data_IF_743094856356
#
_entry.id   IF_743094856356
#
_cell.length_a   1.000
_cell.length_b   1.000
_cell.length_c   1.000
_cell.angle_alpha   90.00
_cell.angle_beta   90.00
_cell.angle_gamma   90.00
#
_symmetry.space_group_name_H-M   'P 1'
#
loop_
_entity.id
_entity.type
_entity.pdbx_description
1 polymer ?
#
# COMPACT_ATOMS: atom_id res chain seq x y z
N UNK A 1 -12.37 -10.49 8.36
CA UNK A 1 -12.41 -9.60 7.14
C UNK A 1 -12.68 -8.52 6.85
N UNK A 2 -11.33 -8.00 6.40
CA UNK A 2 -11.39 -6.61 6.60
C UNK A 2 -12.21 -5.86 5.63
N UNK A 3 -13.13 -4.97 6.05
CA UNK A 3 -13.88 -4.40 4.56
C UNK A 3 -12.74 -3.30 3.97
N UNK A 4 -12.74 -3.29 2.98
CA UNK A 4 -11.63 -2.08 2.47
C UNK A 4 -12.06 -0.55 2.12
N UNK A 5 -11.22 0.05 3.09
CA UNK A 5 -11.58 1.55 2.62
C UNK A 5 -11.28 1.69 1.36
N UNK A 6 -12.13 2.56 0.78
CA UNK A 6 -11.58 3.10 0.14
C UNK A 6 -10.06 4.51 -0.71
N UNK A 7 -10.37 4.87 0.73
CA UNK A 7 -9.05 5.89 0.37
C UNK A 7 -7.65 5.75 0.43
N UNK A 8 -7.68 4.57 1.13
CA UNK A 8 -6.92 3.97 1.20
C UNK A 8 -6.11 2.43 0.56
N UNK A 9 -7.25 1.98 -0.41
CA UNK A 9 -7.27 0.74 -1.14
C UNK A 9 -5.71 0.92 -2.65
N UNK A 10 -5.54 0.21 -2.31
CA UNK A 10 -4.07 0.45 -3.61
C UNK A 10 -4.03 -1.08 -4.80
N UNK A 11 -4.10 -1.05 -5.64
CA UNK A 11 -3.54 -2.76 -6.37
C UNK A 11 -2.26 -2.13 -7.26
N UNK A 12 -1.74 -2.67 -7.11
CA UNK A 12 -0.30 -3.03 -7.74
C UNK A 12 0.44 -4.57 -7.85
N UNK A 13 1.57 -4.31 -9.10
CA UNK A 13 2.11 -5.75 -9.20
C UNK A 13 2.76 -6.30 -7.99
N UNK A 14 2.58 -7.84 -8.00
CA UNK A 14 3.83 -8.61 -7.42
C UNK A 14 4.37 -9.39 -8.23
N UNK A 15 5.95 -9.41 -8.28
CA UNK A 15 6.69 -9.56 -9.29
C UNK A 15 7.94 -10.34 -8.55
N UNK A 16 8.77 -11.40 -9.69
CA UNK A 16 10.17 -11.87 -8.67
C UNK A 16 11.08 -10.77 -9.26
N UNK A 17 10.84 -10.17 -10.31
CA UNK A 17 11.74 -8.98 -10.71
C UNK A 17 11.46 -7.33 -10.42
N UNK A 18 11.98 -6.23 -10.65
CA UNK A 18 11.48 -5.02 -10.78
C UNK A 18 11.34 -4.37 -11.82
N UNK A 19 12.12 -5.27 -13.49
CA UNK A 19 11.37 -5.29 -14.58
C UNK A 19 10.65 -5.37 -14.93
N UNK A 20 10.42 -6.93 -14.77
CA UNK A 20 8.40 -7.24 -14.59
C UNK A 20 7.66 -6.17 -13.85
N UNK A 21 8.20 -5.68 -12.68
CA UNK A 21 7.11 -5.05 -11.96
C UNK A 21 6.81 -3.67 -13.01
N UNK A 22 7.83 -3.07 -13.19
CA UNK A 22 7.58 -1.89 -14.48
C UNK A 22 6.49 -2.00 -15.28
N UNK A 23 7.09 -3.50 -16.09
CA UNK A 23 6.36 -4.05 -17.36
C UNK A 23 4.55 -4.08 -17.05
N UNK A 24 4.42 -4.50 -15.99
CA UNK A 24 3.30 -5.22 -16.13
C UNK A 24 2.44 -3.39 -15.04
N UNK A 25 3.42 -2.65 -14.31
CA UNK A 25 2.99 -1.44 -14.26
C UNK A 25 2.21 -0.17 -15.08
N UNK A 26 3.52 -0.35 -16.22
CA UNK A 26 3.21 0.38 -17.29
C UNK A 26 1.51 -0.44 -18.18
N UNK A 27 1.08 -1.58 -18.29
CA UNK A 27 0.19 -1.57 -18.23
C UNK A 27 -1.09 -1.41 -17.94
N UNK A 28 -0.98 -1.05 -16.22
CA UNK A 28 -2.26 -1.47 -15.60
C UNK A 28 -2.34 0.31 -14.93
N UNK A 29 -1.30 0.90 -15.00
CA UNK A 29 -1.20 2.18 -14.47
C UNK A 29 -2.10 3.19 -15.78
N UNK A 30 -3.01 4.40 -15.07
CA UNK A 30 -3.52 5.36 -15.97
C UNK A 30 -5.25 5.55 -15.46
N UNK A 31 -5.75 6.43 -15.48
CA UNK A 31 -6.95 6.65 -15.11
C UNK A 31 -8.07 5.70 -15.82
N UNK A 32 -9.18 5.51 -15.74
CA UNK A 32 -9.99 4.32 -16.51
C UNK A 32 -11.37 5.28 -16.48
N UNK A 33 -11.36 6.63 -15.88
CA UNK A 33 -12.70 7.61 -15.85
C UNK A 33 -13.89 6.85 -15.17
N UNK A 34 -13.86 5.49 -14.33
CA UNK A 34 -14.83 4.80 -13.72
C UNK A 34 -14.47 5.12 -12.41
N UNK A 35 -13.27 4.36 -11.71
CA UNK A 35 -12.96 4.62 -10.33
C UNK A 35 -13.06 6.07 -9.93
N UNK A 36 -13.79 6.85 -9.01
CA UNK A 36 -13.48 7.99 -8.78
C UNK A 36 -11.72 8.60 -7.96
N UNK A 37 -11.06 7.28 -7.89
CA UNK A 37 -9.63 7.73 -6.70
C UNK A 37 -9.16 8.46 -8.14
N UNK A 38 -9.16 7.54 -9.07
CA UNK A 38 -7.93 7.86 -10.41
C UNK A 38 -8.61 9.29 -10.72
N UNK A 39 -9.47 10.06 -10.88
CA UNK A 39 -10.10 11.04 -10.80
C UNK A 39 -8.77 12.06 -11.77
N UNK A 40 -7.78 12.40 -10.42
CA UNK A 40 -5.96 13.55 -10.53
C UNK A 40 -5.13 12.60 -10.94
N UNK A 41 -5.64 11.77 -11.35
CA UNK A 41 -4.18 10.28 -12.37
C UNK A 41 -4.31 10.66 -13.62
N UNK A 42 -3.26 10.85 -13.78
CA UNK A 42 -2.69 11.29 -15.76
C UNK A 42 -3.13 9.82 -16.67
N UNK A 43 -4.35 10.00 -17.62
CA UNK A 43 -4.08 9.16 -18.58
C UNK A 43 -3.04 8.08 -18.67
N UNK A 44 -3.11 6.61 -18.66
CA UNK A 44 -2.45 5.63 -18.84
C UNK A 44 -0.68 6.77 -20.29
N UNK A 45 -1.27 6.87 -21.41
CA UNK A 45 -0.57 7.84 -22.74
C UNK A 45 0.81 8.43 -21.71
N UNK A 46 0.16 9.22 -20.96
CA UNK A 46 1.17 9.98 -20.18
C UNK A 46 1.84 9.38 -19.00
N UNK A 47 1.46 8.37 -18.71
CA UNK A 47 2.41 8.09 -17.55
C UNK A 47 4.40 7.92 -18.02
N UNK A 48 5.06 8.14 -17.20
CA UNK A 48 6.03 7.64 -17.84
C UNK A 48 6.46 6.41 -18.30
N UNK A 49 7.53 6.14 -18.96
CA UNK A 49 7.93 4.64 -20.00
C UNK A 49 8.63 3.95 -18.75
N UNK A 50 8.36 3.51 -17.55
CA UNK A 50 8.71 2.89 -16.60
C UNK A 50 9.93 1.54 -16.85
N UNK A 51 9.45 0.94 -17.72
CA UNK A 51 10.30 0.01 -18.13
C UNK A 51 11.95 0.34 -18.92
N UNK A 52 11.13 1.36 -20.14
CA UNK A 52 12.20 1.94 -20.73
C UNK A 52 13.29 2.67 -19.71
N UNK A 53 13.07 3.69 -18.68
CA UNK A 53 13.62 4.23 -17.38
C UNK A 53 14.58 3.20 -17.10
N UNK A 54 14.29 1.86 -16.38
CA UNK A 54 15.01 0.88 -15.84
C UNK A 54 15.80 0.21 -17.01
N UNK A 55 15.65 0.07 -18.01
CA UNK A 55 16.70 -0.26 -19.01
C UNK A 55 17.86 0.36 -19.15
N UNK A 56 17.53 1.99 -19.28
CA UNK A 56 18.14 2.92 -19.57
C UNK A 56 19.47 2.74 -18.31
N UNK A 57 18.94 2.88 -16.78
CA UNK A 57 19.78 2.67 -15.79
C UNK A 57 20.85 1.37 -15.96
N UNK A 58 20.69 0.38 -16.22
CA UNK A 58 21.32 -0.59 -16.72
C UNK A 58 22.53 -0.86 -17.34
N UNK A 59 22.70 0.26 -18.03
CA UNK A 59 23.62 0.21 -19.23
C UNK A 59 24.09 1.32 -19.62
N UNK A 60 23.89 1.97 -18.35
CA UNK A 60 24.33 3.53 -17.37
C UNK A 60 25.18 2.73 -16.54
N UNK A 61 27.17 3.07 -16.13
CA UNK A 61 28.22 3.13 -15.55
C UNK A 61 27.85 2.87 -14.14
N UNK A 62 27.10 1.91 -13.14
CA UNK A 62 26.11 1.93 -12.22
C UNK A 62 26.52 2.72 -10.88
N UNK A 63 26.19 4.29 -10.83
CA UNK A 63 26.60 5.12 -10.23
C UNK A 63 25.45 5.85 -9.50
N UNK A 64 24.76 5.32 -8.52
CA UNK A 64 23.76 6.24 -7.78
C UNK A 64 23.90 7.65 -7.76
N UNK A 65 25.34 7.88 -8.43
CA UNK A 65 26.02 9.78 -7.32
C UNK A 65 24.45 10.49 -8.11
N UNK A 66 24.46 11.20 -6.70
CA UNK A 66 23.14 12.30 -6.38
C UNK A 66 21.60 11.87 -6.24
N UNK A 67 21.94 10.40 -5.92
CA UNK A 67 20.33 9.95 -4.98
C UNK A 67 20.60 10.52 -3.98
N UNK A 68 19.96 11.09 -3.17
CA UNK A 68 19.50 10.60 -1.68
C UNK A 68 18.52 9.66 -1.17
N UNK A 69 18.89 9.00 -0.19
CA UNK A 69 17.85 8.16 0.36
C UNK A 69 18.12 8.44 1.97
N UNK A 70 16.99 8.31 2.39
CA UNK A 70 16.61 8.71 4.24
C UNK A 70 16.00 7.58 4.69
N UNK A 71 16.61 7.34 5.77
CA UNK A 71 16.28 6.35 6.39
C UNK A 71 15.66 6.53 7.54
N UNK A 72 14.49 6.27 7.79
CA UNK A 72 13.26 6.82 8.88
C UNK A 72 13.51 5.97 9.91
N UNK A 73 14.05 6.77 11.56
CA UNK A 73 14.46 6.66 12.06
C UNK A 73 13.44 5.51 13.23
N UNK A 74 12.36 6.58 13.27
CA UNK A 74 11.16 5.92 13.53
C UNK A 74 10.66 4.64 13.44
N UNK A 75 11.11 4.02 12.32
CA UNK A 75 10.66 2.56 11.63
C UNK A 75 11.45 1.86 11.84
N UNK A 76 12.56 1.77 12.37
CA UNK A 76 13.84 1.21 13.14
C UNK A 76 13.61 0.95 14.59
N UNK A 77 12.97 2.31 15.07
CA UNK A 77 13.13 1.76 16.30
C UNK A 77 11.80 1.35 16.96
N UNK A 78 11.25 0.99 15.74
CA UNK A 78 9.60 0.39 16.45
C UNK A 78 10.26 -1.58 16.40
N UNK A 79 11.40 -2.08 15.62
CA UNK A 79 11.81 -2.92 15.76
C UNK A 79 12.43 -3.35 16.99
N UNK A 80 12.68 -2.32 18.04
CA UNK A 80 13.72 -1.95 18.83
C UNK A 80 12.97 -1.82 20.31
N UNK A 81 12.01 -1.13 20.26
CA UNK A 81 10.65 -0.82 21.21
C UNK A 81 10.01 -2.27 22.12
N UNK A 82 10.82 -2.51 23.45
CA UNK A 82 10.04 -3.79 24.01
C UNK A 82 8.76 -3.72 24.32
N UNK A 83 8.18 -2.86 23.79
CA UNK A 83 6.64 -2.29 24.51
C UNK A 83 5.60 -2.63 23.05
N UNK A 84 5.96 -3.80 22.79
CA UNK A 84 4.61 -4.86 21.71
C UNK A 84 4.51 -4.73 20.42
N UNK A 85 4.99 -4.23 20.03
CA UNK A 85 5.25 -4.84 18.24
C UNK A 85 6.58 -5.25 18.21
N UNK A 86 6.78 -6.17 18.38
CA UNK A 86 8.11 -7.02 17.99
C UNK A 86 8.27 -7.28 16.54
N UNK A 87 9.02 -6.44 15.61
CA UNK A 87 9.51 -6.96 14.42
C UNK A 87 10.72 -7.73 14.56
N UNK A 88 11.06 -8.29 14.30
CA UNK A 88 12.49 -9.28 14.54
C UNK A 88 13.77 -7.99 14.32
N UNK A 89 14.54 -8.13 15.46
CA UNK A 89 16.07 -6.67 15.15
C UNK A 89 16.50 -7.22 13.95
N UNK A 90 16.51 -8.28 13.17
CA UNK A 90 17.65 -9.03 12.31
C UNK A 90 17.30 -8.42 10.92
N UNK A 91 16.19 -8.62 11.05
CA UNK A 91 15.64 -7.50 9.88
C UNK A 91 15.72 -5.77 9.77
N UNK A 92 15.74 -5.36 10.75
CA UNK A 92 16.24 -4.37 10.85
C UNK A 92 17.98 -3.95 10.32
N UNK A 93 18.92 -5.22 11.09
CA UNK A 93 20.02 -5.30 10.58
C UNK A 93 20.32 -5.64 8.91
N UNK A 94 19.54 -6.85 8.40
CA UNK A 94 19.55 -6.24 6.91
C UNK A 94 19.38 -5.13 6.03
N UNK A 95 18.29 -4.55 6.03
CA UNK A 95 17.76 -3.05 5.67
C UNK A 95 18.86 -2.41 6.01
N UNK A 96 19.86 -2.36 7.12
CA UNK A 96 20.87 -1.49 7.16
C UNK A 96 21.74 -1.60 6.28
N UNK A 97 22.06 -2.90 6.31
CA UNK A 97 23.25 -3.80 5.26
C UNK A 97 23.07 -3.52 4.38
N UNK A 98 21.71 -3.46 3.82
CA UNK A 98 21.50 -3.42 2.08
C UNK A 98 21.54 -1.43 1.90
N UNK A 99 21.41 -1.00 2.68
CA UNK A 99 21.72 0.70 2.77
C UNK A 99 23.16 0.93 2.65
N UNK A 100 23.74 0.59 3.32
CA UNK A 100 25.39 0.33 3.00
C UNK A 100 25.44 0.21 1.48
N UNK A 101 24.98 -1.22 0.75
CA UNK A 101 25.40 -1.50 -0.42
C UNK A 101 24.79 -0.34 -1.50
N UNK A 102 23.74 0.66 -1.16
CA UNK A 102 23.42 1.69 -1.93
C UNK A 102 24.11 3.01 -1.63
N UNK A 103 25.36 2.79 -0.24
CA UNK A 103 26.25 4.05 -0.57
C UNK A 103 27.40 3.66 -1.23
N UNK A 104 27.72 2.07 -1.04
CA UNK A 104 28.80 1.44 -2.13
C UNK A 104 28.96 2.06 -3.44
N UNK A 105 27.75 1.92 -4.04
CA UNK A 105 27.15 2.56 -5.37
C UNK A 105 26.87 4.30 -5.56
N UNK A 106 27.68 4.99 -4.59
CA UNK A 106 27.79 6.49 -4.54
C UNK A 106 26.54 7.28 -4.22
N UNK A 107 24.79 6.61 -3.84
CA UNK A 107 24.06 7.27 -3.42
C UNK A 107 24.58 8.24 -1.40
N UNK A 108 24.06 9.09 -1.44
CA UNK A 108 23.59 9.61 -0.04
C UNK A 108 22.72 8.52 0.89
N UNK A 109 23.21 8.33 1.55
CA UNK A 109 22.16 7.69 2.65
C UNK A 109 22.31 8.45 3.84
N UNK A 110 21.42 8.97 4.96
CA UNK A 110 21.37 9.74 5.57
C UNK A 110 19.99 9.73 6.66
N UNK A 111 20.21 9.52 7.63
CA UNK A 111 18.90 9.74 9.01
C UNK A 111 18.13 10.63 9.29
N UNK A 112 17.37 10.12 8.68
CA UNK A 112 15.90 11.31 8.67
C UNK A 112 14.77 10.95 10.50
N UNK A 113 15.05 11.89 10.55
CA UNK A 113 13.40 11.68 11.87
C UNK A 113 11.71 12.51 11.26
N UNK A 114 11.11 11.37 11.29
CA UNK A 114 9.64 12.01 10.66
C UNK A 114 8.90 11.48 12.22
N UNK A 115 8.60 12.20 12.99
CA UNK A 115 8.42 12.44 14.01
C UNK A 115 6.51 12.11 14.26
N UNK A 116 5.50 12.37 12.89
CA UNK A 116 4.23 11.48 12.75
C UNK A 116 4.43 10.62 12.19
N UNK A 117 5.60 9.65 11.93
CA UNK A 117 5.67 8.22 11.50
C UNK A 117 4.94 7.26 13.28
N UNK A 118 5.20 7.57 13.55
CA UNK A 118 4.75 6.76 15.10
C UNK A 118 3.12 6.58 15.11
N UNK A 119 2.75 8.37 14.46
CA UNK A 119 1.39 8.57 15.17
C UNK A 119 0.37 7.15 13.65
N UNK A 120 1.32 7.13 12.21
CA UNK A 120 0.74 6.56 10.85
C UNK A 120 -0.12 5.30 10.94
N UNK A 121 0.51 4.33 11.92
CA UNK A 121 -0.25 3.03 12.17
C UNK A 121 -1.45 3.39 13.40
N UNK A 122 -1.87 3.96 14.11
CA UNK A 122 -3.04 4.68 14.57
C UNK A 122 -3.99 5.40 14.14
N UNK A 123 -3.47 6.03 13.32
CA UNK A 123 -4.49 6.97 11.94
C UNK A 123 -4.47 6.12 11.32
N UNK A 124 -4.14 5.33 10.54
CA UNK A 124 -4.70 4.41 10.20
C UNK A 124 -5.79 3.21 10.25
N UNK A 125 -5.65 2.70 11.57
CA UNK A 125 -6.62 2.19 11.97
C UNK A 125 -7.82 2.87 12.34
N UNK A 126 -7.86 3.82 12.56
CA UNK A 126 -8.70 5.05 13.36
C UNK A 126 -9.40 5.03 12.04
N UNK A 127 -8.91 5.49 10.70
CA UNK A 127 -9.78 5.54 9.44
C UNK A 127 -10.56 4.53 9.41
N UNK A 128 -9.61 2.82 9.02
CA UNK A 128 -10.14 1.38 8.42
C UNK A 128 -11.48 1.41 9.75
N UNK A 129 -10.93 1.27 10.86
CA UNK A 129 -11.90 0.56 11.41
C UNK A 129 -13.13 2.04 11.75
N UNK A 130 -13.43 3.25 11.30
CA UNK A 130 -14.54 3.90 11.73
C UNK A 130 -15.04 4.40 10.25
N UNK A 131 -14.06 4.39 8.98
CA UNK A 131 -14.79 4.99 8.19
C UNK A 131 -15.22 3.74 7.01
N UNK A 132 -14.24 2.46 7.00
CA UNK A 132 -14.72 1.03 6.10
C UNK A 132 -15.34 0.44 7.17
N UNK A 133 -14.87 0.22 8.13
CA UNK A 133 -15.31 -1.50 8.74
C UNK A 133 -16.85 -0.97 9.66
N UNK A 134 -17.10 -0.05 10.35
CA UNK A 134 -18.37 0.65 11.23
C UNK A 134 -19.33 0.62 10.48
N UNK A 135 -19.47 1.23 9.04
CA UNK A 135 -20.41 1.72 8.34
C UNK A 135 -20.90 0.10 7.73
N UNK A 136 -20.07 -0.89 7.15
CA UNK A 136 -20.69 -1.79 6.74
C UNK A 136 -21.05 -2.46 7.72
N UNK A 137 -20.12 -2.70 9.36
CA UNK A 137 -21.00 -3.69 10.20
C UNK A 137 -22.24 -3.06 10.50
N UNK A 138 -22.87 -1.93 10.41
CA UNK A 138 -24.15 -1.25 11.05
C UNK A 138 -25.34 -1.73 9.72
N UNK A 139 -24.83 -1.82 8.78
CA UNK A 139 -25.56 -2.37 7.70
C UNK A 139 -25.93 -1.27 6.97
N UNK A 140 -24.63 -0.37 6.39
CA UNK A 140 -24.71 0.61 5.68
C UNK A 140 -23.45 0.58 4.33
N UNK A 141 -22.99 1.14 3.87
CA UNK A 141 -21.69 0.62 2.68
C UNK A 141 -20.79 1.89 3.10
N UNK A 142 -19.74 1.50 2.78
CA UNK A 142 -18.28 2.12 2.89
C UNK A 142 -18.40 2.68 1.26
N UNK A 143 -18.83 2.47 0.74
CA UNK A 143 -18.51 2.74 -0.91
C UNK A 143 -18.79 4.74 -1.14
N UNK A 144 -17.73 4.98 -2.06
CA UNK A 144 -18.09 6.18 -2.69
C UNK A 144 -18.95 5.67 -3.92
N UNK A 145 -18.62 6.87 -5.11
CA UNK A 145 -19.68 6.80 -6.27
C UNK A 145 -18.62 5.62 -7.30
N UNK A 146 -19.62 4.63 -7.67
CA UNK A 146 -18.88 3.54 -7.88
C UNK A 146 -20.24 2.64 -8.80
N UNK A 147 -19.66 1.46 -9.24
CA UNK A 147 -20.55 0.98 -10.06
C UNK A 147 -20.72 -0.04 -9.19
N UNK A 148 -22.21 -0.30 -9.00
CA UNK A 148 -22.94 -1.43 -8.29
C UNK A 148 -23.07 -2.25 -8.48
N UNK A 149 -22.85 -3.91 -8.21
CA UNK A 149 -24.32 -4.93 -8.36
C UNK A 149 -25.14 -4.80 -7.62
N UNK A 150 -26.54 -4.10 -7.81
CA UNK A 150 -27.05 -3.91 -7.10
C UNK A 150 -27.69 -5.48 -6.50
N UNK A 151 -27.76 -6.60 -7.30
CA UNK A 151 -28.31 -7.79 -6.80
C UNK A 151 -27.27 -8.50 -5.85
N UNK A 152 -26.42 -8.38 -6.06
CA UNK A 152 -25.47 -8.76 -4.51
C UNK A 152 -25.33 -8.26 -3.71
N UNK A 153 -25.43 -6.88 -3.73
CA UNK A 153 -25.64 -6.06 -2.59
C UNK A 153 -27.48 -6.28 -1.65
N UNK A 154 -28.40 -6.65 -2.40
CA UNK A 154 -29.51 -7.47 -1.74
C UNK A 154 -29.30 -8.59 -1.30
N UNK A 155 -28.53 -9.57 -1.90
CA UNK A 155 -28.27 -10.79 -1.64
C UNK A 155 -27.58 -10.91 -0.20
N UNK A 156 -26.23 -10.07 0.02
CA UNK A 156 -26.06 -9.92 1.51
C UNK A 156 -26.45 -8.79 2.30
N UNK A 157 -28.05 -8.29 2.08
CA UNK A 157 -28.76 -7.42 3.01
C UNK A 157 -29.87 -8.16 4.04
N UNK A 158 -29.69 -9.53 3.37
CA UNK A 158 -31.00 -10.34 3.85
C UNK A 158 -30.13 -11.11 5.06
N UNK A 159 -28.75 -11.74 5.01
CA UNK A 159 -28.41 -12.26 6.05
C UNK A 159 -27.75 -12.47 7.08
N UNK A 160 -27.24 -11.04 7.33
CA UNK A 160 -26.79 -10.33 7.93
C UNK A 160 -27.34 -9.60 9.41
N UNK A 161 -28.62 -9.39 9.24
CA UNK A 161 -29.23 -8.69 9.95
C UNK A 161 -29.98 -9.21 11.12
N UNK A 162 -29.82 -10.71 11.21
CA UNK A 162 -30.53 -11.16 12.45
C UNK A 162 -29.50 -11.84 13.25
N UNK A 163 -29.68 -12.29 14.27
CA UNK A 163 -29.11 -13.56 15.17
C UNK A 163 -29.04 -14.17 14.35
N UNK A 164 -30.26 -15.54 13.71
CA UNK A 164 -29.88 -16.27 12.66
C UNK A 164 -29.02 -16.07 12.02
N UNK A 165 -29.41 -15.07 10.84
CA UNK A 165 -28.30 -14.69 10.01
C UNK A 165 -26.96 -14.85 9.79
N UNK A 166 -26.55 -14.24 10.95
CA UNK A 166 -25.06 -14.60 11.62
C UNK A 166 -24.70 -16.10 11.52
N UNK A 167 -25.49 -16.73 12.70
CA UNK A 167 -25.59 -18.11 13.16
C UNK A 167 -25.16 -19.12 11.75
N UNK A 168 -25.78 -18.87 10.48
CA UNK A 168 -26.38 -19.32 9.68
C UNK A 168 -25.29 -18.56 8.45
N UNK A 169 -24.38 -17.51 8.26
CA UNK A 169 -22.95 -17.78 7.70
C UNK A 169 -22.41 -18.85 7.77
N UNK A 170 -21.83 -19.16 6.08
CA UNK A 170 -20.95 -20.25 6.11
C UNK A 170 -19.82 -20.01 6.93
N UNK A 171 -19.17 -21.15 7.62
CA UNK A 171 -17.86 -20.94 8.34
C UNK A 171 -16.94 -21.31 7.17
N UNK A 172 -15.92 -20.94 7.27
CA UNK A 172 -14.97 -21.40 6.29
C UNK A 172 -13.71 -22.42 7.29
#
# INVERSE_FOLDING_TARGET
MAFPEPIIDHTGPMTRSCLDNAILLKSIAGRDNLDDRCAVSPLPSEFPDYPRTLFAMKDADMSLKGFKIGMVKEGFEICQKKNGASNDPRVGVKVQEAAEKWRELGAVVEDVSISMHDLGATLWVCIESRMGSLPVLCGGMSGRSGYKMTELTKKKKHNIRTEEGCDNTPQV
#
